data_IF_906601064297
#
_entry.id   IF_906601064297
#
_cell.length_a   1.000
_cell.length_b   1.000
_cell.length_c   1.000
_cell.angle_alpha   90.00
_cell.angle_beta   90.00
_cell.angle_gamma   90.00
#
_symmetry.space_group_name_H-M   'P 1'
#
loop_
_entity.id
_entity.type
_entity.pdbx_description
1 polymer ?
#
# COMPACT_ATOMS: atom_id res chain seq x y z
N UNK A 1 19.75 -23.10 13.25
CA UNK A 1 18.76 -23.55 12.40
C UNK A 1 17.75 -22.17 11.90
N UNK A 2 17.90 -22.16 10.39
CA UNK A 2 16.97 -21.26 9.80
C UNK A 2 15.47 -21.49 10.43
N UNK A 3 15.23 -19.89 10.56
CA UNK A 3 13.60 -19.92 10.63
C UNK A 3 13.04 -19.49 9.74
N UNK A 4 12.14 -21.29 9.26
CA UNK A 4 10.99 -21.32 7.92
C UNK A 4 10.37 -20.51 8.48
N UNK A 5 10.17 -19.61 7.06
CA UNK A 5 9.42 -17.98 6.89
C UNK A 5 7.78 -18.65 6.69
N UNK A 6 6.92 -18.13 7.50
CA UNK A 6 5.63 -19.27 7.74
C UNK A 6 4.89 -18.96 6.00
N UNK A 7 4.75 -19.80 5.20
CA UNK A 7 4.11 -19.30 4.06
C UNK A 7 3.18 -18.70 3.93
N UNK A 8 3.73 -17.34 3.44
CA UNK A 8 2.23 -16.15 3.38
C UNK A 8 0.98 -16.78 2.57
N UNK A 9 0.11 -16.29 3.34
CA UNK A 9 -1.75 -16.28 2.92
C UNK A 9 -1.54 -15.64 1.49
N UNK A 10 -2.12 -16.03 0.35
CA UNK A 10 -1.93 -14.94 -0.60
C UNK A 10 -3.63 -14.12 -0.48
N UNK A 11 -4.53 -14.84 0.31
CA UNK A 11 -5.78 -13.88 0.41
C UNK A 11 -5.58 -12.95 1.75
N UNK A 12 -5.09 -13.28 2.79
CA UNK A 12 -4.29 -12.64 3.45
C UNK A 12 -3.62 -11.07 3.45
N UNK A 13 -2.82 -11.53 2.34
CA UNK A 13 -1.84 -10.63 1.48
C UNK A 13 -2.94 -9.41 0.59
N UNK A 14 -3.42 -10.07 0.26
CA UNK A 14 -4.85 -8.99 -0.76
C UNK A 14 -5.40 -8.21 0.13
N UNK A 15 -6.47 -8.58 1.10
CA UNK A 15 -6.84 -8.21 1.74
C UNK A 15 -5.55 -7.22 2.85
N UNK A 16 -4.63 -7.11 3.47
CA UNK A 16 -3.80 -6.11 3.99
C UNK A 16 -3.29 -5.43 2.89
N UNK A 17 -3.25 -5.56 1.39
CA UNK A 17 -2.64 -4.68 0.46
C UNK A 17 -4.15 -3.77 0.04
N UNK A 18 -5.11 -4.16 0.10
CA UNK A 18 -6.72 -3.51 -0.30
C UNK A 18 -6.74 -2.46 1.21
N UNK A 19 -6.27 -2.34 2.16
CA UNK A 19 -6.59 -1.82 3.41
C UNK A 19 -5.65 -0.97 3.05
N UNK A 20 -4.36 -1.31 3.21
CA UNK A 20 -3.51 -0.47 2.78
C UNK A 20 -3.59 0.92 1.54
N UNK A 21 -3.88 0.31 0.35
CA UNK A 21 -4.12 1.31 -0.88
C UNK A 21 -5.46 1.84 -0.26
N UNK A 22 -6.94 1.60 0.37
CA UNK A 22 -7.42 2.40 0.56
C UNK A 22 -6.85 3.58 1.55
N UNK A 23 -6.40 3.19 2.33
CA UNK A 23 -5.92 4.11 3.22
C UNK A 23 -4.69 5.53 2.60
N UNK A 24 -3.97 5.02 1.78
CA UNK A 24 -3.31 5.66 0.86
C UNK A 24 -3.81 6.77 -0.50
N UNK A 25 -4.85 6.02 -0.71
CA UNK A 25 -6.16 6.66 -1.89
C UNK A 25 -6.78 7.42 -0.73
N UNK A 26 -7.42 7.50 0.05
CA UNK A 26 -7.85 8.58 0.82
C UNK A 26 -7.37 9.92 1.42
N UNK A 27 -6.07 9.96 1.02
CA UNK A 27 -5.04 11.08 0.97
C UNK A 27 -4.78 11.77 -0.30
N UNK A 28 -4.47 10.21 -1.36
CA UNK A 28 -3.60 10.95 -2.60
C UNK A 28 -4.82 11.18 -3.53
N UNK A 29 -5.97 10.68 -3.80
CA UNK A 29 -7.13 10.52 -4.74
C UNK A 29 -8.60 9.68 -4.12
N UNK A 30 -9.18 10.64 -2.53
CA UNK A 30 -9.83 10.17 -2.37
C UNK A 30 -11.43 10.23 -3.07
N UNK A 31 -11.59 10.93 -4.27
CA UNK A 31 -12.33 10.42 -5.77
C UNK A 31 -12.19 9.13 -6.14
N UNK A 32 -11.02 8.65 -5.85
CA UNK A 32 -11.43 7.27 -6.52
C UNK A 32 -11.61 5.95 -5.24
N UNK A 33 -12.05 6.58 -4.37
CA UNK A 33 -12.55 5.33 -3.00
C UNK A 33 -14.06 4.67 -3.83
N UNK A 34 -14.42 5.59 -4.44
CA UNK A 34 -15.69 5.12 -5.05
C UNK A 34 -15.86 3.93 -5.67
N UNK A 35 -15.09 3.97 -7.05
CA UNK A 35 -14.48 2.79 -7.57
C UNK A 35 -13.49 1.38 -7.31
N UNK A 36 -13.26 1.89 -5.91
CA UNK A 36 -11.84 1.47 -5.53
C UNK A 36 -11.78 -0.18 -5.51
N UNK A 37 -13.54 -0.89 -5.51
CA UNK A 37 -13.79 -1.88 -4.70
C UNK A 37 -13.36 -3.20 -6.33
N UNK A 38 -14.42 -2.02 -7.39
CA UNK A 38 -14.08 -2.93 -8.96
C UNK A 38 -12.65 -2.62 -9.67
N UNK A 39 -11.80 -1.73 -9.31
CA UNK A 39 -10.77 -1.34 -9.96
C UNK A 39 -9.69 -2.34 -9.27
N UNK A 40 -9.74 -2.93 -7.58
CA UNK A 40 -8.94 -3.57 -6.96
C UNK A 40 -9.30 -5.06 -7.69
N UNK A 41 -10.65 -5.43 -7.88
CA UNK A 41 -10.91 -6.56 -8.34
C UNK A 41 -10.27 -6.74 -9.59
N UNK A 42 -10.59 -6.43 -10.34
CA UNK A 42 -10.04 -6.33 -11.98
C UNK A 42 -7.95 -6.43 -11.77
N UNK A 43 -7.41 -5.80 -11.05
CA UNK A 43 -5.93 -5.30 -10.86
C UNK A 43 -6.12 -6.92 -9.87
N UNK A 44 -6.39 -7.44 -8.91
CA UNK A 44 -6.52 -9.05 -8.43
C UNK A 44 -6.52 -9.39 -9.06
N UNK A 45 -7.27 -9.91 -10.29
CA UNK A 45 -7.52 -10.37 -11.41
C UNK A 45 -6.75 -10.77 -12.64
N UNK A 46 -6.26 -9.78 -12.92
CA UNK A 46 -4.94 -9.07 -14.07
C UNK A 46 -4.26 -8.25 -14.29
N UNK A 47 -3.07 -8.01 -13.26
CA UNK A 47 -2.37 -7.05 -13.20
C UNK A 47 -2.30 -6.28 -13.88
N UNK A 48 -1.32 -7.46 -14.92
CA UNK A 48 -0.55 -6.51 -16.09
C UNK A 48 -1.66 -5.33 -17.28
N UNK A 49 -2.95 -6.92 -17.14
CA UNK A 49 -3.81 -5.64 -18.10
C UNK A 49 -4.27 -4.43 -17.95
N UNK A 50 -4.66 -4.43 -16.32
CA UNK A 50 -5.01 -3.34 -15.91
C UNK A 50 -3.98 -1.99 -15.38
N UNK A 51 -2.64 -2.52 -15.57
CA UNK A 51 -1.25 -1.94 -15.74
C UNK A 51 -0.86 -1.03 -16.89
N UNK A 52 -0.91 -2.21 -18.45
CA UNK A 52 -0.74 -1.72 -19.48
C UNK A 52 -1.45 -0.42 -19.87
N UNK A 53 -0.01 0.37 -20.18
CA UNK A 53 -0.94 1.68 -21.11
C UNK A 53 -1.57 1.67 -22.53
N UNK A 54 -1.37 0.35 -22.85
CA UNK A 54 -2.08 0.39 -24.29
C UNK A 54 -3.30 0.04 -24.03
N UNK A 55 -3.45 -0.97 -23.40
CA UNK A 55 -5.23 -1.33 -23.15
C UNK A 55 -6.03 0.13 -22.36
N UNK A 56 -5.28 1.01 -21.55
CA UNK A 56 -5.62 1.76 -21.20
C UNK A 56 -6.37 3.00 -22.17
N UNK A 57 -5.57 2.68 -23.47
CA UNK A 57 -6.49 3.85 -24.49
C UNK A 57 -7.29 3.26 -25.31
N UNK A 58 -7.57 2.22 -25.30
CA UNK A 58 -8.47 1.28 -26.13
C UNK A 58 -9.61 1.48 -25.01
N UNK A 59 -9.71 1.70 -23.77
CA UNK A 59 -11.18 1.58 -23.04
C UNK A 59 -11.75 2.87 -22.98
N UNK A 60 -12.22 3.33 -24.24
CA UNK A 60 -12.95 4.49 -24.80
C UNK A 60 -14.29 4.18 -24.75
N UNK A 61 -15.13 3.85 -22.98
CA UNK A 61 -16.46 3.47 -22.74
C UNK A 61 -16.82 4.55 -21.46
N UNK A 62 -17.34 5.60 -21.97
CA UNK A 62 -17.90 6.81 -20.57
C UNK A 62 -17.21 7.47 -20.15
N UNK A 63 -16.64 8.36 -21.13
CA UNK A 63 -16.26 9.75 -20.40
C UNK A 63 -15.17 10.05 -19.65
N UNK A 64 -14.50 8.97 -19.00
CA UNK A 64 -13.46 9.51 -17.92
C UNK A 64 -12.12 9.06 -18.00
N UNK A 65 -11.48 9.63 -18.79
CA UNK A 65 -10.05 9.48 -18.94
C UNK A 65 -9.24 9.83 -18.47
N UNK A 66 -9.45 9.72 -16.68
CA UNK A 66 -8.49 9.27 -15.99
C UNK A 66 -7.73 8.51 -15.68
N UNK A 67 -6.46 8.44 -15.59
CA UNK A 67 -5.83 7.69 -15.46
C UNK A 67 -6.05 7.36 -14.05
N UNK A 68 -6.45 6.37 -13.41
CA UNK A 68 -6.83 5.74 -12.13
C UNK A 68 -5.87 5.47 -11.62
N UNK A 69 -5.37 5.92 -10.40
CA UNK A 69 -4.46 6.03 -9.37
C UNK A 69 -4.11 4.87 -8.45
N UNK A 70 -5.50 4.64 -8.59
CA UNK A 70 -5.53 3.06 -7.85
C UNK A 70 -5.34 1.90 -7.91
N UNK A 71 -4.95 0.97 -9.59
CA UNK A 71 -3.87 0.01 -9.83
C UNK A 71 -2.57 0.30 -9.66
N UNK A 72 -2.25 1.38 -9.36
CA UNK A 72 -1.15 2.04 -9.22
C UNK A 72 -0.45 1.54 -7.59
N UNK A 73 -1.45 2.39 -7.14
CA UNK A 73 -1.27 2.61 -5.75
C UNK A 73 -1.49 0.78 -4.78
N UNK A 74 -1.97 -0.32 -5.92
CA UNK A 74 -2.04 -1.77 -5.39
C UNK A 74 -1.22 -2.41 -5.63
N UNK A 75 -0.39 -1.83 -6.90
CA UNK A 75 0.69 -2.70 -7.28
C UNK A 75 1.97 -1.65 -6.64
N UNK A 76 2.44 -0.47 -6.19
CA UNK A 76 3.41 0.21 -5.13
C UNK A 76 2.85 -0.70 -3.90
N UNK A 77 1.76 -0.90 -3.13
CA UNK A 77 1.37 -1.38 -1.63
C UNK A 77 2.48 -2.97 -1.43
N UNK A 78 2.33 -3.51 -2.88
CA UNK A 78 3.03 -4.66 -2.33
C UNK A 78 4.61 -5.07 -1.64
N UNK A 79 5.27 -4.13 -2.40
CA UNK A 79 6.46 -4.38 -2.40
C UNK A 79 7.18 -3.20 -0.88
N UNK A 80 5.96 -2.29 -0.76
CA UNK A 80 5.80 -1.71 0.16
C UNK A 80 6.02 -2.38 1.72
N UNK A 81 4.68 -3.54 1.91
CA UNK A 81 4.60 -4.13 3.15
C UNK A 81 5.53 -5.01 2.94
N UNK A 82 5.72 -6.03 1.87
CA UNK A 82 7.55 -7.10 1.69
C UNK A 82 8.52 -5.85 2.58
N UNK A 83 8.82 -5.15 1.80
CA UNK A 83 10.04 -4.55 2.91
C UNK A 83 9.49 -4.00 4.40
N UNK A 84 8.25 -3.71 4.89
CA UNK A 84 8.55 -3.34 6.15
C UNK A 84 8.37 -5.08 6.77
N UNK A 85 7.78 -6.23 6.56
CA UNK A 85 7.87 -7.50 6.26
C UNK A 85 9.43 -7.67 6.93
N UNK A 86 10.21 -7.22 5.69
CA UNK A 86 11.85 -7.74 6.44
C UNK A 86 12.74 -6.74 7.40
N UNK A 87 12.07 -5.64 7.09
CA UNK A 87 12.64 -4.32 8.20
C UNK A 87 12.24 -4.73 9.71
N UNK A 88 10.90 -5.45 9.53
CA UNK A 88 10.45 -5.93 11.25
C UNK A 88 11.37 -7.06 11.56
N UNK A 89 11.34 -8.06 10.80
CA UNK A 89 12.01 -9.50 10.90
C UNK A 89 13.50 -9.49 11.46
N UNK A 90 14.47 -8.74 10.87
CA UNK A 90 15.17 -8.06 11.00
C UNK A 90 15.53 -7.25 12.43
N UNK A 91 14.35 -6.63 13.07
CA UNK A 91 14.97 -6.36 14.40
C UNK A 91 14.54 -7.01 15.11
N UNK A 92 13.64 -7.82 15.38
CA UNK A 92 12.71 -8.57 15.89
C UNK A 92 12.75 -10.05 16.16
N UNK A 93 13.02 -10.52 16.63
CA UNK A 93 13.27 -12.57 17.31
C UNK A 93 11.65 -12.36 16.90
N UNK A 94 10.60 -11.61 16.55
CA UNK A 94 9.11 -12.58 16.70
C UNK A 94 8.67 -12.62 15.42
N UNK A 95 7.66 -13.11 15.24
CA UNK A 95 7.01 -13.31 13.48
C UNK A 95 6.16 -11.90 13.17
N UNK A 96 6.86 -11.36 11.89
CA UNK A 96 6.40 -10.09 11.57
C UNK A 96 5.43 -9.49 11.12
N UNK A 97 4.63 -10.85 10.69
CA UNK A 97 3.38 -10.55 10.18
C UNK A 97 2.20 -10.02 11.00
N UNK A 98 2.04 -10.26 12.22
CA UNK A 98 1.10 -9.84 13.32
C UNK A 98 1.51 -8.12 13.46
N UNK A 99 2.48 -8.10 13.33
CA UNK A 99 2.61 -6.85 14.00
C UNK A 99 2.55 -5.81 12.51
N UNK A 100 2.86 -6.34 11.52
CA UNK A 100 2.23 -5.30 9.83
C UNK A 100 0.47 -5.07 9.95
N UNK A 101 0.43 -6.11 10.17
CA UNK A 101 -1.41 -6.60 10.28
C UNK A 101 -1.91 -5.03 11.00
N UNK A 102 -1.24 -5.31 12.23
CA UNK A 102 -1.65 -4.46 13.34
C UNK A 102 -1.55 -2.72 12.92
N UNK A 103 -0.10 -2.53 11.91
CA UNK A 103 0.14 -1.13 11.68
C UNK A 103 -1.02 -0.58 11.11
N UNK A 104 -2.07 -1.72 10.02
CA UNK A 104 -2.47 -1.40 8.60
C UNK A 104 -3.83 -1.32 8.98
N UNK A 105 -4.26 -1.96 10.18
CA UNK A 105 -5.23 -2.11 10.76
C UNK A 105 -5.01 -0.56 11.61
N UNK A 106 -4.60 -0.06 12.45
CA UNK A 106 -4.09 1.65 12.96
C UNK A 106 -4.12 2.68 12.05
N UNK A 107 -3.33 2.29 10.74
CA UNK A 107 -3.84 3.36 10.07
C UNK A 107 -4.84 3.39 9.35
N UNK A 108 -5.98 2.21 9.18
CA UNK A 108 -7.59 2.10 8.95
C UNK A 108 -8.67 2.63 10.49
N UNK A 109 -7.89 3.03 11.11
CA UNK A 109 -8.56 3.40 12.31
C UNK A 109 -8.10 4.54 13.03
N UNK A 110 -7.19 5.30 12.24
CA UNK A 110 -6.62 7.20 12.78
C UNK A 110 -7.62 7.68 12.00
N UNK A 111 -7.79 7.56 11.11
CA UNK A 111 -9.15 8.15 10.20
C UNK A 111 -10.18 8.14 11.40
N UNK A 112 -10.56 7.77 12.28
CA UNK A 112 -11.48 7.41 13.07
C UNK A 112 -11.17 7.84 14.78
N UNK A 113 -11.74 8.76 15.36
CA UNK A 113 -10.54 9.38 16.27
C UNK A 113 -11.09 8.53 17.69
N UNK A 114 -10.99 6.78 17.70
CA UNK A 114 -11.26 6.14 19.31
C UNK A 114 -9.69 5.49 19.06
N UNK A 115 -8.75 6.26 19.98
CA UNK A 115 -8.12 4.80 20.01
C UNK A 115 -7.97 4.13 21.66
N UNK A 116 -8.57 2.78 21.28
CA UNK A 116 -8.51 1.95 22.36
C UNK A 116 -6.92 1.69 23.12
N UNK A 117 -6.94 2.16 24.69
CA UNK A 117 -6.05 2.38 25.46
C UNK A 117 -5.25 1.14 25.74
N UNK A 118 -5.37 -0.01 25.14
CA UNK A 118 -4.87 -1.70 25.18
C UNK A 118 -4.35 -2.07 23.73
N UNK A 119 -4.09 -1.59 22.70
CA UNK A 119 -3.32 -1.77 21.64
C UNK A 119 -2.02 -2.40 21.97
N UNK A 120 -1.28 -3.34 21.18
CA UNK A 120 0.42 -3.56 21.35
C UNK A 120 1.47 -2.24 20.96
N UNK A 121 2.03 -1.99 21.67
CA UNK A 121 2.89 -0.73 20.99
C UNK A 121 3.60 -1.35 19.92
N UNK A 122 3.30 -1.07 18.99
CA UNK A 122 4.35 -1.31 18.01
C UNK A 122 5.42 -0.06 17.85
N UNK A 123 6.60 -0.40 17.64
CA UNK A 123 7.63 0.87 17.75
C UNK A 123 7.15 1.71 16.51
N UNK A 124 7.16 2.73 16.43
CA UNK A 124 7.46 3.95 16.06
C UNK A 124 8.25 3.83 14.77
N UNK A 125 7.62 4.44 13.48
CA UNK A 125 8.33 4.10 12.43
C UNK A 125 9.49 5.10 12.11
N UNK A 126 11.21 4.61 12.31
CA UNK A 126 12.03 5.68 12.19
C UNK A 126 12.25 6.45 10.96
N UNK A 127 12.59 7.87 11.13
CA UNK A 127 13.16 8.68 9.79
C UNK A 127 13.60 8.13 8.90
N UNK A 128 14.75 6.90 8.73
CA UNK A 128 14.84 6.12 8.24
C UNK A 128 14.83 5.40 7.52
N UNK A 129 13.82 4.36 8.19
CA UNK A 129 12.47 3.77 7.98
C UNK A 129 11.95 4.47 7.07
N UNK A 130 11.23 5.14 7.35
CA UNK A 130 9.81 6.23 6.51
C UNK A 130 10.84 6.66 5.31
N UNK A 131 12.04 7.24 5.04
CA UNK A 131 12.72 7.28 3.68
C UNK A 131 12.50 6.39 2.91
N UNK A 132 13.36 5.16 3.26
CA UNK A 132 13.56 3.53 2.49
C UNK A 132 12.14 2.92 2.14
N UNK A 133 11.16 3.37 2.34
CA UNK A 133 9.36 3.30 2.19
C UNK A 133 9.27 4.15 0.96
N UNK A 134 9.50 5.51 0.95
CA UNK A 134 9.78 6.21 -0.01
C UNK A 134 10.52 6.14 -0.99
N UNK A 135 11.92 5.62 -1.00
CA UNK A 135 12.59 5.31 -1.59
C UNK A 135 11.69 4.14 -2.84
N UNK A 136 11.43 2.75 -1.78
CA UNK A 136 10.94 1.75 -2.74
C UNK A 136 9.53 2.61 -3.48
N UNK A 137 8.68 2.81 -2.62
CA UNK A 137 7.34 3.45 -3.63
C UNK A 137 7.90 4.34 -4.64
N UNK A 138 8.36 5.42 -4.97
CA UNK A 138 8.93 6.22 -5.88
C UNK A 138 9.71 5.46 -6.89
N UNK A 139 10.21 4.40 -6.61
CA UNK A 139 11.04 3.52 -7.66
C UNK A 139 10.06 2.81 -8.13
N UNK A 140 8.78 2.28 -7.47
CA UNK A 140 7.98 1.24 -8.25
C UNK A 140 6.76 1.79 -8.97
N UNK A 141 6.54 3.09 -8.24
CA UNK A 141 5.60 4.10 -9.37
C UNK A 141 6.45 4.98 -10.75
N UNK A 142 7.70 4.69 -10.38
CA UNK A 142 8.60 5.45 -11.75
C UNK A 142 8.63 4.12 -12.79
N UNK A 143 8.97 2.81 -11.95
CA UNK A 143 9.44 2.09 -12.74
C UNK A 143 7.65 1.34 -13.48
N UNK A 144 6.96 1.88 -13.04
CA UNK A 144 5.48 1.55 -13.57
C UNK A 144 4.82 2.54 -14.64
N UNK A 145 5.73 4.02 -14.68
CA UNK A 145 5.92 4.73 -15.57
C UNK A 145 4.88 5.96 -15.22
N UNK A 146 4.50 6.03 -13.69
CA UNK A 146 3.64 7.15 -13.53
C UNK A 146 4.53 8.04 -14.12
N UNK A 147 3.88 9.47 -14.09
CA UNK A 147 4.36 11.44 -14.19
C UNK A 147 5.52 11.49 -12.68
N UNK A 148 6.43 11.88 -13.02
CA UNK A 148 7.36 12.38 -11.84
C UNK A 148 6.58 12.49 -10.93
N UNK A 149 5.87 14.32 -10.71
CA UNK A 149 4.45 14.61 -9.96
C UNK A 149 4.00 13.72 -9.24
N UNK A 150 3.35 12.37 -10.24
CA UNK A 150 2.27 11.66 -9.28
C UNK A 150 2.72 10.45 -8.26
N UNK A 151 4.24 10.20 -9.36
CA UNK A 151 4.83 9.12 -8.22
C UNK A 151 5.40 9.41 -7.17
N UNK A 152 5.95 11.06 -7.39
CA UNK A 152 6.31 11.72 -5.72
C UNK A 152 4.75 11.45 -5.01
N UNK A 153 4.01 12.29 -5.36
CA UNK A 153 2.66 12.67 -4.73
C UNK A 153 2.27 11.04 -4.19
N UNK A 154 2.44 10.09 -4.71
CA UNK A 154 2.00 8.83 -4.08
C UNK A 154 3.06 7.90 -3.33
N UNK A 155 4.28 8.41 -3.35
CA UNK A 155 5.38 8.14 -2.58
C UNK A 155 5.17 9.06 -0.56
N UNK A 156 4.91 10.27 -1.28
CA UNK A 156 4.63 10.75 -0.15
C UNK A 156 3.33 10.78 0.58
N UNK A 157 2.26 10.38 -0.20
CA UNK A 157 0.83 9.75 0.71
C UNK A 157 1.11 8.61 1.52
N UNK A 158 1.95 7.26 0.47
CA UNK A 158 2.42 6.15 1.32
C UNK A 158 3.31 6.11 2.59
N UNK A 159 4.49 7.03 2.61
CA UNK A 159 5.00 7.82 4.25
C UNK A 159 4.15 8.45 5.02
N UNK A 160 3.38 9.60 4.43
CA UNK A 160 2.39 9.61 5.04
C UNK A 160 1.23 8.95 6.05
N UNK A 161 0.69 8.42 5.16
CA UNK A 161 0.00 7.22 6.33
C UNK A 161 0.91 6.62 7.26
N UNK A 162 1.68 5.76 6.80
CA UNK A 162 2.77 5.08 8.01
C UNK A 162 3.43 6.04 9.15
N UNK A 163 3.71 7.16 8.34
CA UNK A 163 3.94 8.19 10.42
C UNK A 163 2.48 8.35 11.03
N UNK A 164 1.50 8.59 9.89
CA UNK A 164 0.11 9.41 11.16
C UNK A 164 -0.22 7.49 12.24
N UNK A 165 0.19 6.56 11.65
CA UNK A 165 -0.31 5.11 12.59
C UNK A 165 0.62 4.86 12.76
N UNK A 166 1.68 4.89 13.15
CA UNK A 166 2.86 4.79 14.31
C UNK A 166 2.79 5.47 15.69
#
# INVERSE_FOLDING_TARGET
MAAEIPPVDPARDEDLVRDFARTVLEQAAPEELVLFDQTAADYFRDPDAVLDPARRDESVGFGLDLALLTPYVLAVATPVLAFLVQTVATTAKAEATPVITDLVRRLFRAGRSEEPKDAPTVPPVTPEQARRVREVALARASDLGLPEDQARLLADSVVGGLVTAA
#
